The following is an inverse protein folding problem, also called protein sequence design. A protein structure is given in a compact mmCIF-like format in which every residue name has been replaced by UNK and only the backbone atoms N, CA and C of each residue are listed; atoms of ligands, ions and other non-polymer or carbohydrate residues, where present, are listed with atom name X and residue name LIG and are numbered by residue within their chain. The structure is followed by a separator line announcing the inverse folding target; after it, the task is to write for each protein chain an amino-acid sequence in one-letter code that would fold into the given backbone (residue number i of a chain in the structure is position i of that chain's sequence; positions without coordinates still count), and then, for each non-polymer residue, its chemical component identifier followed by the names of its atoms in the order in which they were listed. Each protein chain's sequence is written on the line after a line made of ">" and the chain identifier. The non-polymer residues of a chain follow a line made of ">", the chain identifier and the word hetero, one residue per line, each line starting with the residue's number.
data_IF_385967034125
#
_entry.id   IF_385967034125
#
_cell.length_a   1.000
_cell.length_b   1.000
_cell.length_c   1.000
_cell.angle_alpha   90.00
_cell.angle_beta   90.00
_cell.angle_gamma   90.00
#
_symmetry.space_group_name_H-M   'P 1'
#
loop_
_entity.id
_entity.type
_entity.pdbx_description
1 polymer ?
#
# COMPACT_ATOMS: atom_id res chain seq x y z
N UNK A 1 -33.40 29.34 58.30
CA UNK A 1 -34.65 29.07 56.63
C UNK A 1 -33.61 28.02 56.31
N UNK A 2 -34.05 26.98 55.56
CA UNK A 2 -33.54 25.76 54.82
C UNK A 2 -33.36 26.86 53.61
N UNK A 3 -32.66 26.22 52.95
CA UNK A 3 -32.47 25.59 51.54
C UNK A 3 -30.51 25.12 51.42
N UNK A 4 -30.48 23.52 51.10
CA UNK A 4 -30.77 22.57 50.28
C UNK A 4 -30.65 23.21 48.85
N UNK A 5 -29.61 22.91 48.08
CA UNK A 5 -29.96 22.60 46.78
C UNK A 5 -28.41 21.55 46.36
N UNK A 6 -28.23 20.53 46.58
CA UNK A 6 -28.84 19.41 45.38
C UNK A 6 -28.42 20.03 43.81
N UNK A 7 -27.65 19.32 43.64
CA UNK A 7 -27.61 18.90 42.14
C UNK A 7 -27.43 19.44 40.87
N UNK A 8 -26.74 19.44 39.61
CA UNK A 8 -26.24 17.86 39.41
C UNK A 8 -24.86 17.62 38.64
N UNK A 9 -24.59 16.13 39.06
CA UNK A 9 -23.68 15.45 38.42
C UNK A 9 -23.62 15.96 36.76
N UNK A 10 -23.05 16.04 35.89
CA UNK A 10 -22.81 15.77 34.52
C UNK A 10 -21.57 15.41 34.24
N UNK A 11 -20.81 14.59 35.24
CA UNK A 11 -19.17 14.14 34.36
C UNK A 11 -19.48 13.15 33.60
N UNK A 12 -19.62 13.50 32.15
CA UNK A 12 -19.41 12.65 31.15
C UNK A 12 -18.32 13.47 30.00
N UNK A 13 -17.69 13.35 30.23
CA UNK A 13 -16.26 13.18 29.24
C UNK A 13 -16.38 13.46 27.75
N UNK A 14 -15.67 15.09 28.04
CA UNK A 14 -14.77 15.02 27.08
C UNK A 14 -13.55 16.17 27.66
N UNK A 15 -13.00 15.82 28.28
CA UNK A 15 -11.60 17.18 29.11
C UNK A 15 -10.95 16.57 27.67
N UNK A 16 -10.60 17.54 26.68
CA UNK A 16 -9.51 18.56 25.86
C UNK A 16 -9.49 19.73 26.11
N UNK A 17 -8.63 20.05 27.10
CA UNK A 17 -8.36 21.28 27.45
C UNK A 17 -7.11 21.86 26.29
N UNK A 18 -7.08 23.13 26.76
CA UNK A 18 -6.04 23.91 25.48
C UNK A 18 -6.08 24.55 24.30
N UNK A 19 -6.55 26.03 24.27
CA UNK A 19 -6.06 26.83 23.26
C UNK A 19 -7.27 27.46 22.43
N UNK A 20 -8.04 28.93 22.49
CA UNK A 20 -8.79 29.64 21.35
C UNK A 20 -8.68 29.55 20.05
N UNK A 21 -7.66 28.73 19.83
CA UNK A 21 -7.59 28.52 18.00
C UNK A 21 -7.56 27.00 18.04
N UNK A 22 -7.61 26.15 19.10
CA UNK A 22 -7.84 24.81 18.68
C UNK A 22 -9.22 24.29 18.72
N UNK A 23 -10.16 25.09 19.43
CA UNK A 23 -11.54 24.86 19.86
C UNK A 23 -11.89 24.85 17.82
N UNK A 24 -11.89 25.89 17.01
CA UNK A 24 -12.20 26.10 15.68
C UNK A 24 -11.64 25.05 14.55
N UNK A 25 -10.37 24.51 15.20
CA UNK A 25 -9.97 23.44 14.50
C UNK A 25 -10.38 22.19 14.18
N UNK A 26 -10.74 21.71 15.67
CA UNK A 26 -11.44 20.56 16.27
C UNK A 26 -12.87 20.73 15.81
N UNK A 27 -13.47 21.95 16.15
CA UNK A 27 -14.78 21.53 15.29
C UNK A 27 -14.77 21.65 13.63
N UNK A 28 -14.23 22.31 12.99
CA UNK A 28 -13.64 21.63 11.32
C UNK A 28 -13.20 20.43 10.87
N UNK A 29 -12.39 20.01 12.29
CA UNK A 29 -12.13 18.60 11.77
C UNK A 29 -13.26 17.50 12.11
N UNK A 30 -14.19 17.35 13.00
CA UNK A 30 -15.43 17.22 13.06
C UNK A 30 -16.43 17.23 12.52
N UNK A 31 -16.50 18.09 12.08
CA UNK A 31 -17.64 18.67 10.32
C UNK A 31 -16.92 18.19 9.82
N UNK A 32 -15.82 18.45 9.29
CA UNK A 32 -15.36 17.40 8.00
C UNK A 32 -15.07 15.61 8.10
N UNK A 33 -14.70 15.49 9.53
CA UNK A 33 -14.92 14.15 9.91
C UNK A 33 -16.74 13.20 9.10
N UNK A 34 -17.50 14.57 9.86
CA UNK A 34 -18.87 14.00 9.47
C UNK A 34 -19.37 14.06 8.07
N UNK A 35 -19.02 15.24 7.73
CA UNK A 35 -19.25 15.24 6.25
C UNK A 35 -18.60 14.34 5.20
N UNK A 36 -17.24 14.15 5.34
CA UNK A 36 -16.34 13.11 4.50
C UNK A 36 -17.25 11.51 4.93
N UNK A 37 -17.34 11.43 5.93
CA UNK A 37 -18.08 10.21 6.37
C UNK A 37 -19.98 10.06 6.21
N UNK A 38 -20.38 10.96 5.89
CA UNK A 38 -22.05 11.49 5.33
C UNK A 38 -21.75 11.36 3.42
N UNK A 39 -20.74 11.71 3.30
CA UNK A 39 -20.77 12.12 1.60
C UNK A 39 -20.12 10.71 1.44
N UNK A 40 -19.27 10.03 1.89
CA UNK A 40 -18.80 8.69 1.81
C UNK A 40 -19.71 7.85 1.64
N UNK A 41 -20.74 8.13 2.82
CA UNK A 41 -22.11 7.07 3.02
C UNK A 41 -23.27 7.38 1.75
N UNK A 42 -23.56 8.55 1.77
CA UNK A 42 -24.22 8.79 0.59
C UNK A 42 -23.79 9.17 -0.81
N UNK A 43 -22.67 9.05 -0.99
CA UNK A 43 -21.88 8.35 -2.33
C UNK A 43 -22.22 7.23 -2.53
N UNK A 44 -21.67 6.38 -1.49
CA UNK A 44 -21.78 4.39 -1.82
C UNK A 44 -23.07 4.27 -1.82
N UNK A 45 -24.45 4.72 -1.04
CA UNK A 45 -25.43 4.57 -1.17
C UNK A 45 -26.02 4.81 -2.38
N UNK A 46 -25.74 6.75 -3.01
CA UNK A 46 -26.44 6.85 -3.77
C UNK A 46 -25.64 6.02 -5.09
N UNK A 47 -24.14 5.57 -5.08
CA UNK A 47 -23.88 4.85 -6.23
C UNK A 47 -24.26 3.55 -6.02
N UNK A 48 -24.73 2.89 -5.33
CA UNK A 48 -24.85 1.35 -4.71
C UNK A 48 -26.91 1.11 -5.31
N UNK A 49 -27.27 2.47 -4.71
CA UNK A 49 -28.75 2.63 -5.74
C UNK A 49 -28.96 3.12 -7.30
N UNK A 50 -27.67 3.64 -7.71
CA UNK A 50 -27.64 4.02 -9.01
C UNK A 50 -27.66 3.08 -9.94
N UNK A 51 -26.38 1.98 -9.37
CA UNK A 51 -25.77 0.61 -10.04
C UNK A 51 -27.12 -0.30 -9.67
N UNK A 52 -28.22 -0.54 -8.33
CA UNK A 52 -28.59 -1.23 -8.58
C UNK A 52 -29.74 -1.02 -8.99
N UNK A 53 -30.30 0.42 -9.35
CA UNK A 53 -31.24 0.77 -10.34
C UNK A 53 -31.10 0.33 -11.93
N UNK A 54 -29.56 1.05 -12.42
CA UNK A 54 -29.06 0.45 -13.48
C UNK A 54 -29.02 -1.41 -13.31
N UNK A 55 -29.20 -1.66 -12.98
CA UNK A 55 -29.12 -3.24 -12.59
C UNK A 55 -30.81 -3.28 -12.48
N UNK A 56 -31.74 -3.10 -11.70
CA UNK A 56 -32.86 -3.56 -11.40
C UNK A 56 -33.64 -3.46 -12.97
N UNK A 57 -33.33 -1.79 -13.83
CA UNK A 57 -33.79 -1.90 -15.13
C UNK A 57 -33.54 -3.43 -16.13
N UNK A 58 -32.31 -3.25 -16.30
CA UNK A 58 -31.69 -4.89 -16.83
C UNK A 58 -32.17 -6.42 -16.11
N UNK A 59 -32.29 -6.29 -15.16
CA UNK A 59 -32.47 -7.38 -14.24
C UNK A 59 -34.35 -7.82 -14.86
N UNK A 60 -34.79 -6.93 -15.04
CA UNK A 60 -36.41 -7.21 -15.79
C UNK A 60 -35.97 -7.57 -16.82
N UNK A 61 -34.68 -7.24 -17.62
CA UNK A 61 -34.38 -7.72 -18.63
C UNK A 61 -33.38 -8.86 -19.40
N UNK A 62 -33.26 -9.72 -18.28
CA UNK A 62 -32.35 -10.55 -17.69
C UNK A 62 -32.73 -11.97 -18.00
N UNK A 63 -33.41 -12.08 -18.95
CA UNK A 63 -33.88 -13.32 -19.56
C UNK A 63 -33.13 -13.38 -20.94
N UNK A 64 -32.33 -12.51 -21.38
CA UNK A 64 -31.38 -12.32 -22.60
C UNK A 64 -29.94 -11.87 -21.80
N UNK A 65 -29.19 -11.95 -22.80
CA UNK A 65 -27.93 -12.11 -22.28
C UNK A 65 -26.87 -11.20 -21.79
N UNK A 66 -27.24 -10.75 -21.18
CA UNK A 66 -26.20 -9.47 -20.25
C UNK A 66 -26.09 -9.58 -19.12
N UNK A 67 -26.04 -10.63 -18.14
CA UNK A 67 -25.18 -11.34 -16.74
C UNK A 67 -23.90 -10.77 -17.30
N UNK A 68 -22.90 -11.14 -18.40
CA UNK A 68 -21.78 -10.89 -18.40
C UNK A 68 -21.42 -9.60 -18.53
N UNK A 69 -21.75 -8.64 -19.25
CA UNK A 69 -21.89 -6.91 -19.19
C UNK A 69 -21.52 -6.98 -17.63
N UNK A 70 -22.54 -6.97 -16.83
CA UNK A 70 -22.54 -6.36 -15.48
C UNK A 70 -21.43 -6.79 -14.46
N UNK A 71 -20.98 -7.58 -14.62
CA UNK A 71 -20.01 -8.89 -14.00
C UNK A 71 -18.33 -7.85 -14.49
N UNK A 72 -18.40 -7.78 -15.54
CA UNK A 72 -17.11 -6.56 -15.67
C UNK A 72 -16.95 -5.71 -14.89
N UNK A 73 -18.41 -4.90 -15.05
CA UNK A 73 -18.47 -3.33 -14.42
C UNK A 73 -18.39 -3.37 -13.24
N UNK A 74 -18.84 -4.33 -12.14
CA UNK A 74 -18.82 -4.50 -10.88
C UNK A 74 -16.74 -4.61 -10.61
N UNK A 75 -16.35 -5.51 -11.30
CA UNK A 75 -15.18 -5.88 -11.65
C UNK A 75 -14.16 -4.55 -11.75
N UNK A 76 -14.38 -3.75 -12.55
CA UNK A 76 -13.69 -2.75 -13.04
C UNK A 76 -13.73 -1.41 -11.91
N UNK A 77 -14.93 -1.47 -11.50
CA UNK A 77 -14.93 -0.40 -9.89
C UNK A 77 -14.22 -1.00 -8.60
N UNK A 78 -14.66 -2.35 -8.47
CA UNK A 78 -13.47 -3.26 -7.60
C UNK A 78 -11.91 -2.68 -7.82
N UNK A 79 -11.49 -3.16 -9.01
CA UNK A 79 -10.52 -3.14 -9.68
C UNK A 79 -9.78 -1.57 -9.89
N UNK A 80 -10.63 -0.70 -10.06
CA UNK A 80 -10.72 0.41 -10.28
C UNK A 80 -10.25 1.34 -9.01
N UNK A 81 -11.34 1.09 -8.16
CA UNK A 81 -11.16 1.56 -6.74
C UNK A 81 -9.95 0.92 -5.80
N UNK A 82 -9.57 -0.42 -6.32
CA UNK A 82 -8.01 -1.08 -5.62
C UNK A 82 -7.12 0.01 -6.35
N UNK A 83 -7.18 0.22 -7.48
CA UNK A 83 -5.94 1.25 -7.98
C UNK A 83 -6.21 2.69 -7.33
N UNK A 84 -6.87 3.17 -7.66
CA UNK A 84 -6.99 4.30 -7.05
C UNK A 84 -6.58 4.60 -5.34
N UNK A 85 -6.90 3.14 -4.85
CA UNK A 85 -6.45 3.00 -3.35
C UNK A 85 -5.33 3.09 -3.02
N UNK A 86 -4.57 2.00 -3.94
CA UNK A 86 -3.35 1.73 -4.02
C UNK A 86 -2.19 3.08 -4.51
N UNK A 87 -2.75 3.39 -5.29
CA UNK A 87 -2.28 5.01 -6.18
C UNK A 87 -2.39 6.12 -4.98
N UNK A 88 -3.71 6.44 -4.27
CA UNK A 88 -3.43 7.25 -3.24
C UNK A 88 -2.36 6.89 -2.21
N UNK A 89 -2.14 5.63 -1.81
CA UNK A 89 -0.87 5.24 -0.59
C UNK A 89 -0.03 5.97 -1.41
N UNK A 90 0.85 5.75 -2.78
CA UNK A 90 1.62 5.89 -3.57
C UNK A 90 1.98 7.62 -3.50
N UNK A 91 1.02 8.05 -3.85
CA UNK A 91 0.78 9.69 -3.92
C UNK A 91 0.89 10.44 -2.42
N UNK A 92 0.51 10.09 -1.49
CA UNK A 92 0.94 10.20 0.15
C UNK A 92 2.60 9.87 0.55
N UNK A 93 3.05 8.56 0.07
CA UNK A 93 4.10 8.06 0.19
C UNK A 93 5.04 8.86 -0.60
N UNK A 94 4.71 9.15 -1.86
CA UNK A 94 5.72 10.47 -2.40
C UNK A 94 5.62 11.71 -2.03
N UNK A 95 4.78 12.67 -1.81
CA UNK A 95 4.04 13.48 -1.01
C UNK A 95 5.43 13.85 0.05
N UNK A 96 5.25 12.60 1.09
CA UNK A 96 5.79 12.55 2.29
C UNK A 96 7.23 12.73 2.06
N UNK A 97 8.21 12.09 1.31
CA UNK A 97 9.38 11.71 0.73
C UNK A 97 9.57 13.28 -0.08
N UNK A 98 9.01 14.03 -0.69
CA UNK A 98 9.27 15.03 -1.21
C UNK A 98 9.50 15.98 -0.19
N UNK A 99 8.43 16.20 1.03
CA UNK A 99 8.10 16.82 2.09
C UNK A 99 9.35 16.92 3.01
N UNK A 100 9.62 15.67 3.22
CA UNK A 100 10.89 14.84 4.34
C UNK A 100 12.12 15.30 3.88
N UNK A 101 12.42 15.26 2.20
CA UNK A 101 13.97 15.92 1.21
C UNK A 101 14.03 17.04 1.29
N UNK A 102 13.31 17.76 1.43
CA UNK A 102 13.08 19.29 1.60
C UNK A 102 13.11 19.56 3.14
N UNK A 103 12.99 19.35 4.14
CA UNK A 103 12.96 18.88 5.43
C UNK A 103 14.12 18.78 5.79
N UNK A 104 15.19 18.77 5.08
CA UNK A 104 16.63 17.98 5.51
C UNK A 104 16.50 16.59 5.97
N UNK A 105 15.54 16.12 6.55
CA UNK A 105 15.15 14.47 7.36
C UNK A 105 15.48 13.78 6.28
N UNK A 106 16.38 12.74 6.47
CA UNK A 106 16.61 12.00 5.14
C UNK A 106 15.76 11.05 5.00
N UNK A 107 15.06 10.67 3.77
CA UNK A 107 14.21 9.78 3.56
C UNK A 107 14.09 8.63 4.56
N UNK A 108 13.09 8.31 5.09
CA UNK A 108 12.31 6.80 5.86
C UNK A 108 12.35 5.83 5.29
N UNK A 109 12.48 5.70 3.78
CA UNK A 109 12.67 4.40 2.95
C UNK A 109 14.49 3.98 2.53
N UNK A 110 14.87 4.72 2.94
CA UNK A 110 16.39 4.01 2.16
C UNK A 110 16.85 3.18 2.96
N UNK A 111 16.39 3.18 4.01
CA UNK A 111 16.71 1.63 4.99
C UNK A 111 16.28 0.65 4.39
N UNK A 112 15.32 0.51 3.86
CA UNK A 112 14.41 -0.32 3.14
C UNK A 112 15.16 -0.79 1.25
N UNK A 113 15.60 0.36 1.04
CA UNK A 113 16.58 -0.15 -0.28
C UNK A 113 17.98 -0.16 -0.03
N UNK A 114 18.71 0.52 1.21
CA UNK A 114 20.14 0.36 1.44
C UNK A 114 20.07 -1.47 2.24
N UNK A 115 19.33 -2.12 3.22
CA UNK A 115 18.83 -3.06 3.42
C UNK A 115 18.59 -4.29 2.64
N UNK A 116 17.86 -3.83 1.73
CA UNK A 116 18.04 -4.63 -0.03
C UNK A 116 19.36 -5.40 -0.49
N UNK A 117 20.02 -3.66 -0.29
CA UNK A 117 21.17 -3.37 -1.78
C UNK A 117 22.30 -4.22 -0.73
N UNK A 118 22.30 -3.94 0.23
CA UNK A 118 23.31 -4.78 1.27
C UNK A 118 23.25 -6.42 1.15
N UNK A 119 22.08 -6.95 1.40
CA UNK A 119 22.14 -8.38 1.03
C UNK A 119 22.32 -8.35 -0.09
N UNK A 120 21.93 -8.00 -1.25
CA UNK A 120 21.95 -8.39 -2.79
C UNK A 120 23.56 -8.52 -3.03
N UNK A 121 24.32 -7.28 -2.31
CA UNK A 121 25.83 -7.09 -2.54
C UNK A 121 26.58 -8.03 -2.02
N UNK A 122 26.21 -8.69 -0.67
CA UNK A 122 26.54 -9.82 0.13
C UNK A 122 26.35 -11.56 -0.55
N UNK A 123 24.99 -11.82 -0.84
CA UNK A 123 25.06 -12.51 -2.03
C UNK A 123 25.46 -12.27 -3.25
N UNK A 124 25.71 -11.50 -4.04
CA UNK A 124 27.06 -11.37 -5.07
C UNK A 124 28.11 -11.56 -4.89
N UNK A 125 28.83 -11.38 -3.90
CA UNK A 125 30.26 -11.93 -3.36
C UNK A 125 30.30 -13.07 -3.21
N UNK A 126 29.48 -13.67 -2.12
CA UNK A 126 29.11 -15.47 -2.15
C UNK A 126 29.18 -16.45 -3.53
N UNK A 127 28.20 -15.63 -4.40
CA UNK A 127 27.91 -16.19 -5.35
C UNK A 127 29.45 -16.10 -6.69
N UNK A 128 29.79 -15.20 -6.23
CA UNK A 128 31.08 -14.78 -7.52
C UNK A 128 32.35 -15.42 -6.83
N UNK A 129 32.72 -15.79 -5.35
CA UNK A 129 33.73 -16.72 -4.85
C UNK A 129 33.22 -18.03 -5.06
N UNK A 130 32.40 -18.75 -5.03
CA UNK A 130 32.13 -19.92 -5.37
C UNK A 130 32.46 -20.15 -6.90
N UNK A 131 31.42 -19.33 -7.77
CA UNK A 131 31.59 -19.20 -9.05
C UNK A 131 32.69 -19.58 -9.30
N UNK A 132 33.91 -18.78 -8.94
CA UNK A 132 35.50 -18.65 -9.67
C UNK A 132 36.62 -20.24 -8.98
N UNK A 133 35.97 -20.44 -7.88
CA UNK A 133 36.38 -22.08 -7.49
C UNK A 133 35.94 -22.94 -8.24
N UNK A 134 34.74 -22.61 -8.85
CA UNK A 134 33.63 -24.18 -9.64
C UNK A 134 34.93 -23.53 -11.33
N UNK A 135 35.29 -22.50 -11.42
CA UNK A 135 35.92 -21.99 -12.65
C UNK A 135 36.93 -22.56 -12.27
N UNK A 136 37.54 -22.25 -11.43
CA UNK A 136 39.45 -22.97 -11.37
C UNK A 136 39.45 -23.99 -11.56
N UNK A 137 38.64 -24.87 -11.29
CA UNK A 137 38.47 -26.12 -10.82
C UNK A 137 37.86 -27.05 -12.28
N UNK A 138 37.01 -26.74 -12.62
CA UNK A 138 36.57 -26.86 -14.39
C UNK A 138 37.76 -26.32 -15.41
N UNK A 139 38.88 -25.57 -15.40
CA UNK A 139 39.72 -24.95 -15.96
C UNK A 139 40.60 -26.13 -15.75
N UNK A 140 41.35 -26.11 -14.40
CA UNK A 140 42.54 -26.98 -14.02
C UNK A 140 41.87 -28.84 -14.91
N UNK A 141 40.72 -28.83 -14.66
CA UNK A 141 40.15 -30.39 -15.20
C UNK A 141 40.09 -30.44 -16.38
N UNK A 142 39.76 -29.11 -17.60
CA UNK A 142 40.05 -29.44 -19.18
C UNK A 142 41.38 -29.44 -19.34
N UNK A 143 42.16 -28.64 -18.66
CA UNK A 143 43.28 -28.75 -18.60
C UNK A 143 44.41 -29.82 -18.53
N UNK A 144 44.31 -31.00 -17.52
CA UNK A 144 44.49 -31.98 -17.45
C UNK A 144 43.83 -33.82 -18.14
N UNK A 145 42.67 -32.85 -18.76
CA UNK A 145 42.11 -34.04 -19.55
C UNK A 145 43.11 -33.93 -21.07
N UNK A 146 42.95 -32.67 -21.70
CA UNK A 146 43.68 -32.07 -22.83
C UNK A 146 45.16 -32.77 -22.70
N UNK A 147 46.12 -32.80 -21.76
CA UNK A 147 47.30 -33.32 -21.34
C UNK A 147 47.05 -35.36 -21.24
N UNK A 148 46.15 -35.62 -20.78
CA UNK A 148 45.83 -37.06 -21.20
C UNK A 148 45.48 -37.66 -22.07
N UNK A 149 44.69 -36.75 -22.86
CA UNK A 149 44.61 -37.40 -24.22
C UNK A 149 46.00 -37.32 -25.07
N UNK A 150 46.24 -36.32 -25.25
CA UNK A 150 47.76 -35.99 -25.38
C UNK A 150 49.18 -36.97 -25.10
N UNK A 151 49.07 -37.61 -24.33
CA UNK A 151 49.56 -38.59 -23.88
C UNK A 151 49.01 -40.19 -24.50
N UNK A 152 48.02 -40.26 -24.50
CA UNK A 152 47.25 -41.38 -25.29
C UNK A 152 47.59 -41.28 -26.63
N UNK A 153 48.31 -40.34 -27.33
CA UNK A 153 48.56 -40.27 -28.59
C UNK A 153 49.97 -40.54 -28.96
N UNK A 154 50.98 -40.54 -27.97
CA UNK A 154 52.17 -40.50 -27.97
C UNK A 154 52.63 -41.78 -27.94
N UNK A 155 51.79 -42.87 -27.31
CA UNK A 155 52.27 -44.46 -27.20
C UNK A 155 51.37 -45.52 -28.07
#
# INVERSE_FOLDING_TARGET
>A
MSNDQTKPMTQELNESDSAPSSRKVVKFLTATALGVTLLFLSGLTLTGTVVALVMATPVMVLFSPILVPSGIVIFLVITGFFFSGGFGVAAITALLWIYNYVKGKQPRGADLLDYARNMVRSVTEKAKEYGQYVQVQHKAGKDAQVKAKHLQQLN
#
